data_IF_605853975454
#
_entry.id   IF_605853975454
#
_cell.length_a   1.000
_cell.length_b   1.000
_cell.length_c   1.000
_cell.angle_alpha   90.00
_cell.angle_beta   90.00
_cell.angle_gamma   90.00
#
_symmetry.space_group_name_H-M   'P 1'
#
loop_
_entity.id
_entity.type
_entity.pdbx_description
1 polymer ?
#
# COMPACT_ATOMS: atom_id res chain seq x y z
N UNK A 1 27.23 -25.22 16.59
CA UNK A 1 25.95 -24.34 16.81
C UNK A 1 26.07 -23.56 15.38
N UNK A 2 25.78 -24.11 14.47
CA UNK A 2 25.50 -23.58 13.29
C UNK A 2 24.54 -22.07 13.07
N UNK A 3 25.40 -20.99 12.91
CA UNK A 3 24.41 -19.89 12.77
C UNK A 3 24.19 -19.79 11.41
N UNK A 4 22.88 -19.59 11.16
CA UNK A 4 22.14 -19.14 9.67
C UNK A 4 22.12 -18.19 9.93
N UNK A 5 23.56 -17.51 9.51
CA UNK A 5 23.51 -15.86 8.84
C UNK A 5 22.68 -15.60 7.75
N UNK A 6 21.03 -15.50 7.97
CA UNK A 6 20.15 -15.15 7.68
C UNK A 6 19.89 -13.79 6.56
N UNK A 7 20.58 -13.76 5.03
CA UNK A 7 20.85 -12.18 4.91
C UNK A 7 19.58 -11.91 5.11
N UNK A 8 19.49 -10.84 5.84
CA UNK A 8 18.32 -10.37 6.34
C UNK A 8 18.23 -9.08 5.33
N UNK A 9 16.70 -9.57 4.92
CA UNK A 9 15.99 -8.56 3.33
C UNK A 9 16.09 -7.40 4.20
N UNK A 10 16.53 -6.25 3.35
CA UNK A 10 16.45 -4.81 4.00
C UNK A 10 14.97 -4.82 4.06
N UNK A 11 14.70 -3.80 4.94
CA UNK A 11 13.65 -3.41 5.43
C UNK A 11 13.26 -2.10 4.27
N UNK A 12 12.02 -1.48 3.24
CA UNK A 12 12.14 -0.72 2.23
C UNK A 12 10.94 -0.23 2.57
N UNK A 13 10.36 0.00 3.69
CA UNK A 13 9.04 0.54 4.13
C UNK A 13 9.42 1.93 4.02
N UNK A 14 10.88 2.60 5.14
CA UNK A 14 11.35 4.10 5.05
C UNK A 14 11.16 4.68 3.83
N UNK A 15 11.85 3.51 2.75
CA UNK A 15 11.90 4.47 1.09
C UNK A 15 10.35 4.40 0.91
N UNK A 16 9.55 3.95 1.12
CA UNK A 16 8.67 4.01 0.35
C UNK A 16 7.55 5.12 1.03
N UNK A 17 7.95 5.35 2.40
CA UNK A 17 7.33 6.38 3.42
C UNK A 17 8.06 7.57 2.33
N UNK A 18 9.57 7.75 2.37
CA UNK A 18 10.65 8.90 2.10
C UNK A 18 9.68 9.27 0.44
N UNK A 19 9.15 8.53 -0.29
CA UNK A 19 9.23 9.35 -1.68
C UNK A 19 7.31 9.72 -2.02
N UNK A 20 6.69 8.92 -0.70
CA UNK A 20 5.36 9.38 -0.83
C UNK A 20 5.28 10.55 0.35
N UNK A 21 6.38 11.20 0.97
CA UNK A 21 6.67 12.38 1.16
C UNK A 21 7.12 13.35 0.39
N UNK A 22 8.01 12.84 0.07
CA UNK A 22 9.21 13.85 -0.87
C UNK A 22 7.71 14.36 -1.89
N UNK A 23 7.49 13.45 -2.88
CA UNK A 23 6.24 13.70 -3.70
C UNK A 23 5.38 14.84 -3.30
N UNK A 24 4.96 14.43 -1.77
CA UNK A 24 3.85 15.75 -1.49
C UNK A 24 4.60 16.69 -1.25
N UNK A 25 5.94 16.65 -0.49
CA UNK A 25 6.35 18.05 0.04
C UNK A 25 6.70 18.84 -1.43
N UNK A 26 7.82 18.64 -2.54
CA UNK A 26 7.82 18.74 -3.64
C UNK A 26 6.78 19.20 -4.41
N UNK A 27 5.37 19.09 -4.13
CA UNK A 27 4.03 18.92 -4.24
C UNK A 27 4.04 18.90 -6.51
N UNK A 28 4.53 17.39 -6.82
CA UNK A 28 4.68 16.84 -7.92
C UNK A 28 3.23 16.66 -8.21
N UNK A 29 3.19 16.45 -9.76
CA UNK A 29 1.42 16.18 -9.73
C UNK A 29 1.69 15.10 -9.90
N UNK A 30 0.17 14.36 -9.40
CA UNK A 30 -0.18 13.35 -8.75
C UNK A 30 -1.26 12.77 -9.11
N UNK A 31 -2.42 12.20 -9.54
CA UNK A 31 -3.88 12.36 -9.02
C UNK A 31 -3.93 11.77 -8.00
N UNK A 32 -3.95 10.55 -7.52
CA UNK A 32 -3.99 10.02 -6.06
C UNK A 32 -2.80 8.50 -6.07
N UNK A 33 -2.70 8.25 -4.64
CA UNK A 33 -1.81 7.37 -3.93
C UNK A 33 -2.14 5.71 -4.22
N UNK A 34 -2.11 4.88 -4.89
CA UNK A 34 -2.15 2.90 -4.66
C UNK A 34 -1.01 2.81 -3.79
N UNK A 35 -1.81 2.21 -2.75
CA UNK A 35 -0.61 1.39 -1.83
C UNK A 35 -0.76 -0.25 -2.11
N UNK A 36 0.51 -0.91 -2.71
CA UNK A 36 0.17 -2.20 -2.84
C UNK A 36 1.05 -3.12 -1.43
N UNK A 37 0.42 -3.11 -0.24
CA UNK A 37 1.30 -3.71 1.04
C UNK A 37 0.02 -4.24 1.81
N UNK A 38 -0.49 -5.71 2.39
CA UNK A 38 -0.68 -5.77 3.17
C UNK A 38 0.06 -5.74 5.33
N UNK A 39 0.94 -4.70 5.17
CA UNK A 39 1.46 -4.53 6.17
C UNK A 39 0.96 -3.61 6.97
N UNK A 40 0.71 -3.50 8.35
CA UNK A 40 0.06 -2.76 8.99
C UNK A 40 0.90 -1.30 9.35
N UNK A 41 2.30 -1.21 9.14
CA UNK A 41 3.05 -0.17 9.56
C UNK A 41 2.72 1.10 8.45
N UNK A 42 2.15 0.70 7.41
CA UNK A 42 1.65 1.46 6.71
C UNK A 42 0.46 2.31 6.74
N UNK A 43 -0.07 1.91 8.19
CA UNK A 43 -1.64 2.05 8.38
C UNK A 43 -1.49 4.21 8.67
N UNK A 44 -0.47 4.29 9.45
CA UNK A 44 -0.57 5.97 9.60
C UNK A 44 -0.28 6.69 8.22
N UNK A 45 0.45 6.17 6.83
CA UNK A 45 0.33 6.77 5.90
C UNK A 45 -0.74 7.12 5.47
N UNK A 46 -0.90 5.77 5.09
CA UNK A 46 -3.24 5.54 4.57
C UNK A 46 -3.82 6.39 5.17
N UNK A 47 -3.66 6.43 7.13
CA UNK A 47 -4.58 8.13 7.39
C UNK A 47 -4.25 9.42 6.82
N UNK A 48 -3.31 9.90 6.81
CA UNK A 48 -2.74 11.14 6.57
C UNK A 48 -3.07 11.20 4.68
N UNK A 49 -2.84 10.40 4.08
CA UNK A 49 -3.27 10.62 2.84
C UNK A 49 -4.47 10.65 2.59
N UNK A 50 -5.52 9.86 3.49
CA UNK A 50 -7.06 9.84 3.59
C UNK A 50 -7.60 11.53 3.57
N UNK A 51 -6.90 12.21 4.39
CA UNK A 51 -6.84 13.10 5.04
C UNK A 51 -6.38 14.54 4.03
N UNK A 52 -5.69 14.38 3.74
CA UNK A 52 -5.09 15.12 2.67
C UNK A 52 -5.76 14.77 1.18
N UNK A 53 -6.84 14.03 0.90
CA UNK A 53 -7.75 13.38 -0.32
C UNK A 53 -6.48 13.17 -1.27
N UNK A 54 -5.35 12.37 -0.95
CA UNK A 54 -4.62 12.21 -1.72
C UNK A 54 -4.34 10.57 -2.06
N UNK A 55 -5.60 9.95 -1.02
CA UNK A 55 -5.23 8.29 -1.04
C UNK A 55 -6.73 8.30 -2.12
N UNK A 56 -5.84 7.14 -3.02
CA UNK A 56 -7.22 5.95 -4.06
C UNK A 56 -7.36 4.91 -3.20
N UNK A 57 -6.45 4.00 -2.64
CA UNK A 57 -6.64 2.75 -2.13
C UNK A 57 -5.84 1.72 -1.55
N UNK A 58 -5.31 1.08 -0.77
CA UNK A 58 -4.85 0.12 -0.44
C UNK A 58 -4.85 -1.43 -0.80
N UNK A 59 -4.06 -1.93 -1.57
CA UNK A 59 -4.24 -3.52 -2.62
C UNK A 59 -3.27 -3.85 -1.74
N UNK A 60 -4.14 -5.02 -0.87
CA UNK A 60 -4.03 -6.27 -0.34
C UNK A 60 -3.39 -7.18 -1.22
N UNK A 61 -1.74 -8.07 -1.50
CA UNK A 61 -1.49 -8.82 -2.30
C UNK A 61 -2.15 -10.30 -2.02
N UNK A 62 -2.29 -10.56 -0.54
CA UNK A 62 -3.12 -11.76 0.03
C UNK A 62 -4.46 -11.40 1.06
N UNK A 63 -5.58 -11.63 0.87
CA UNK A 63 -6.33 -11.54 1.94
C UNK A 63 -6.45 -12.09 3.39
N UNK A 64 -5.28 -12.98 3.46
CA UNK A 64 -5.22 -13.79 4.50
C UNK A 64 -3.92 -12.47 5.29
N UNK A 65 -3.23 -12.11 4.68
CA UNK A 65 -2.35 -11.46 5.28
C UNK A 65 -2.47 -10.19 5.61
N UNK A 66 -3.11 -9.40 5.25
CA UNK A 66 -3.74 -8.39 5.62
C UNK A 66 -3.84 -7.70 7.25
N UNK A 67 -3.41 -6.43 7.27
CA UNK A 67 -3.23 -6.12 9.07
C UNK A 67 -4.61 -6.32 9.91
N UNK A 68 -4.84 -6.54 10.39
CA UNK A 68 -6.09 -6.12 11.49
C UNK A 68 -6.20 -4.85 12.01
N UNK A 69 -5.75 -3.88 11.30
CA UNK A 69 -5.43 -2.60 11.30
C UNK A 69 -6.31 -1.83 10.40
N UNK A 70 -6.21 -2.32 9.20
CA UNK A 70 -7.18 -2.27 8.02
C UNK A 70 -8.88 -2.52 8.97
N UNK A 71 -9.18 -3.15 9.80
CA UNK A 71 -10.54 -3.73 9.44
C UNK A 71 -11.71 -2.29 9.77
N UNK A 72 -11.10 -1.44 10.48
CA UNK A 72 -11.93 -0.19 10.64
C UNK A 72 -12.13 1.04 9.25
N UNK A 73 -11.13 0.36 8.44
CA UNK A 73 -10.67 1.42 6.62
C UNK A 73 -11.94 0.99 6.30
N UNK A 74 -12.68 1.94 5.56
CA UNK A 74 -13.77 1.90 4.95
C UNK A 74 -13.45 1.00 3.62
N UNK A 75 -14.39 0.42 3.23
CA UNK A 75 -14.37 -0.29 1.89
C UNK A 75 -14.50 0.13 0.81
N UNK A 76 -14.04 1.47 0.42
CA UNK A 76 -13.67 2.35 -0.41
C UNK A 76 -12.30 2.64 -0.83
N UNK A 77 -11.37 2.78 0.42
CA UNK A 77 -10.43 2.49 0.45
C UNK A 77 -9.31 1.16 0.50
N UNK A 78 -10.00 0.04 0.30
CA UNK A 78 -8.62 -1.02 0.33
C UNK A 78 -9.55 -1.99 -0.79
N UNK A 79 -8.50 -3.14 -1.48
CA UNK A 79 -9.25 -3.98 -2.33
C UNK A 79 -8.39 -5.13 -2.58
N UNK A 80 -8.65 -6.25 -3.04
CA UNK A 80 -7.74 -7.56 -2.72
C UNK A 80 -7.36 -7.83 -4.07
N UNK A 81 -5.74 -7.94 -4.36
CA UNK A 81 -5.29 -8.06 -5.98
C UNK A 81 -5.67 -9.49 -6.14
N UNK A 82 -5.99 -10.18 -5.49
CA UNK A 82 -6.80 -12.27 -5.95
C UNK A 82 -7.96 -11.71 -6.33
N UNK A 83 -8.93 -10.78 -6.57
CA UNK A 83 -10.28 -10.32 -6.76
C UNK A 83 -10.21 -10.53 -8.69
N UNK A 84 -10.94 -11.47 -9.15
CA UNK A 84 -11.23 -11.97 -10.42
C UNK A 84 -11.53 -10.37 -10.92
N UNK A 85 -12.35 -9.34 -10.39
CA UNK A 85 -12.54 -7.87 -10.84
C UNK A 85 -11.40 -7.05 -11.18
N UNK A 86 -10.69 -7.02 -10.20
CA UNK A 86 -9.53 -6.28 -10.39
C UNK A 86 -8.39 -6.48 -11.06
N UNK A 87 -8.33 -8.12 -11.53
CA UNK A 87 -7.54 -8.84 -12.56
C UNK A 87 -8.06 -8.49 -13.54
N UNK A 88 -9.37 -8.49 -14.02
CA UNK A 88 -10.15 -8.30 -15.08
C UNK A 88 -9.87 -6.85 -15.58
N UNK A 89 -9.79 -5.58 -14.43
CA UNK A 89 -9.63 -4.26 -14.59
C UNK A 89 -8.02 -3.78 -15.41
N UNK A 90 -6.86 -5.02 -14.64
CA UNK A 90 -5.52 -4.76 -14.87
C UNK A 90 -5.36 -5.07 -16.60
N UNK A 91 -5.96 -6.50 -16.70
CA UNK A 91 -5.66 -7.65 -17.66
C UNK A 91 -6.15 -6.38 -19.08
N UNK A 92 -7.49 -5.60 -18.77
CA UNK A 92 -8.08 -5.09 -20.11
C UNK A 92 -7.36 -3.80 -20.14
N UNK A 93 -6.15 -3.57 -19.47
CA UNK A 93 -5.72 -1.98 -19.51
C UNK A 93 -6.89 -1.12 -18.79
N UNK A 94 -6.98 -0.35 -17.60
CA UNK A 94 -7.45 0.79 -17.73
C UNK A 94 -7.71 1.98 -19.25
N UNK A 95 -9.07 1.77 -19.51
CA UNK A 95 -9.36 2.97 -20.64
C UNK A 95 -8.32 4.46 -20.77
#
# INVERSE_FOLDING_TARGET
KLVMLGKKKGNVDSDIIFEVMKKLYKKEPFDKIVLVSGDGDYKMLVDFLIEEKRFKKILFPNKQFASSLYKKLSNMYYDYLGNNSLKAKIKKGSP
#
